data_IF_833235458215
#
_entry.id   IF_833235458215
#
_cell.length_a   1.000
_cell.length_b   1.000
_cell.length_c   1.000
_cell.angle_alpha   90.00
_cell.angle_beta   90.00
_cell.angle_gamma   90.00
#
_symmetry.space_group_name_H-M   'P 1'
#
loop_
_entity.id
_entity.type
_entity.pdbx_description
1 polymer ?
#
# COMPACT_ATOMS: atom_id res chain seq x y z
N UNK A 1 0.55 -15.27 -9.06
CA UNK A 1 1.29 -15.10 -10.16
C UNK A 1 0.05 -14.21 -10.96
N UNK A 2 -0.44 -14.70 -12.09
CA UNK A 2 -1.16 -13.91 -13.31
C UNK A 2 -2.15 -13.09 -12.87
N UNK A 3 -2.55 -12.38 -11.84
CA UNK A 3 -3.47 -11.74 -11.07
C UNK A 3 -2.41 -10.41 -10.60
N UNK A 4 -1.08 -10.38 -10.03
CA UNK A 4 -0.27 -10.02 -9.54
C UNK A 4 0.68 -9.04 -10.36
N UNK A 5 1.53 -9.84 -11.35
CA UNK A 5 2.54 -9.86 -12.04
C UNK A 5 2.02 -9.04 -13.53
N UNK A 6 2.08 -7.76 -13.29
CA UNK A 6 2.06 -7.26 -15.04
C UNK A 6 3.21 -7.37 -15.52
N UNK A 7 2.45 -8.58 -16.88
CA UNK A 7 3.86 -8.01 -17.88
C UNK A 7 3.33 -8.03 -19.09
N UNK A 8 2.00 -6.97 -19.60
CA UNK A 8 1.80 -6.04 -20.69
C UNK A 8 2.52 -5.40 -21.38
N UNK A 9 3.90 -4.65 -20.97
CA UNK A 9 4.86 -3.66 -20.88
C UNK A 9 6.08 -4.91 -21.60
N UNK A 10 5.92 -5.90 -21.66
CA UNK A 10 7.46 -6.83 -21.56
C UNK A 10 7.12 -7.53 -23.15
N UNK A 11 8.50 -7.57 -23.65
CA UNK A 11 8.15 -8.65 -25.24
C UNK A 11 8.09 -10.33 -24.27
N UNK A 12 7.66 -11.14 -25.33
CA UNK A 12 7.10 -12.29 -24.73
C UNK A 12 8.08 -13.12 -24.01
N UNK A 13 9.40 -12.86 -25.06
CA UNK A 13 10.48 -13.42 -24.15
C UNK A 13 11.07 -13.02 -22.55
N UNK A 14 11.03 -11.81 -21.97
CA UNK A 14 11.25 -11.07 -21.47
C UNK A 14 9.87 -11.08 -20.12
N UNK A 15 8.81 -11.32 -20.60
CA UNK A 15 7.70 -12.00 -19.72
C UNK A 15 7.69 -13.11 -19.23
N UNK A 16 8.40 -14.23 -20.36
CA UNK A 16 8.21 -15.67 -19.79
C UNK A 16 9.64 -15.73 -19.25
N UNK A 17 10.74 -14.96 -19.12
CA UNK A 17 11.76 -14.71 -17.91
C UNK A 17 11.49 -14.46 -16.42
N UNK A 18 10.87 -13.48 -16.36
CA UNK A 18 9.91 -12.97 -14.97
C UNK A 18 9.45 -14.04 -14.84
N UNK A 19 8.20 -14.55 -15.62
CA UNK A 19 7.32 -15.63 -14.85
C UNK A 19 7.87 -16.98 -14.73
N UNK A 20 9.30 -17.16 -14.82
CA UNK A 20 10.52 -18.62 -14.80
C UNK A 20 10.31 -18.08 -13.32
N UNK A 21 11.10 -16.99 -13.25
CA UNK A 21 11.88 -16.54 -11.82
C UNK A 21 10.84 -16.71 -10.74
N UNK A 22 9.91 -16.05 -10.94
CA UNK A 22 8.37 -16.18 -10.22
C UNK A 22 7.89 -17.67 -9.90
N UNK A 23 8.59 -18.31 -10.49
CA UNK A 23 7.92 -19.39 -9.72
C UNK A 23 8.75 -20.20 -9.04
N UNK A 24 9.97 -19.64 -8.21
CA UNK A 24 10.64 -19.77 -7.78
C UNK A 24 9.97 -19.55 -6.10
N UNK A 25 8.81 -18.55 -6.11
CA UNK A 25 8.33 -18.24 -4.90
C UNK A 25 7.17 -19.09 -4.64
N UNK A 26 7.28 -19.72 -3.17
CA UNK A 26 6.24 -21.22 -2.97
C UNK A 26 4.74 -20.73 -3.27
N UNK A 27 3.78 -21.55 -3.98
CA UNK A 27 2.31 -21.49 -4.02
C UNK A 27 1.45 -20.33 -3.22
N UNK A 28 1.76 -20.92 -1.88
CA UNK A 28 1.31 -20.33 -0.34
C UNK A 28 1.50 -18.80 -0.11
N UNK A 29 2.49 -18.47 -0.18
CA UNK A 29 3.20 -17.10 -0.10
C UNK A 29 2.83 -16.32 -1.53
N UNK A 30 2.69 -17.08 -2.63
CA UNK A 30 1.84 -16.70 -3.37
C UNK A 30 0.49 -16.53 -3.46
N UNK A 31 0.16 -16.76 -2.92
CA UNK A 31 -1.89 -17.00 -2.76
C UNK A 31 -1.69 -15.62 -1.15
N UNK A 32 -0.76 -15.68 -0.09
CA UNK A 32 -0.77 -14.15 0.80
C UNK A 32 -0.26 -13.21 0.17
N UNK A 33 0.13 -12.98 -0.41
CA UNK A 33 0.81 -11.50 -1.52
C UNK A 33 -0.65 -10.95 -2.58
N UNK A 34 -1.55 -12.55 -3.06
CA UNK A 34 -2.05 -11.65 -4.03
C UNK A 34 -3.28 -11.38 -2.77
N UNK A 35 -3.61 -11.55 -1.67
CA UNK A 35 -4.55 -11.70 -0.67
C UNK A 35 -4.43 -10.59 0.02
N UNK A 36 -2.91 -10.16 0.14
CA UNK A 36 -2.58 -8.82 0.55
C UNK A 36 -2.96 -7.93 -0.47
N UNK A 37 -3.25 -7.99 -1.38
CA UNK A 37 -3.64 -7.00 -2.76
C UNK A 37 -2.61 -6.63 -3.74
N UNK A 38 -1.48 -7.35 -3.52
CA UNK A 38 -0.03 -7.13 -4.20
C UNK A 38 -0.18 -6.90 -5.93
N UNK A 39 0.75 -5.53 -6.04
CA UNK A 39 0.83 -5.66 -7.71
C UNK A 39 2.14 -5.44 -8.04
N UNK A 40 2.91 -6.38 -8.94
CA UNK A 40 4.92 -6.07 -9.40
C UNK A 40 4.58 -5.79 -10.93
N UNK A 41 4.91 -4.64 -10.94
CA UNK A 41 5.58 -4.18 -12.48
C UNK A 41 6.40 -3.81 -12.99
N UNK A 42 6.55 -4.10 -14.57
CA UNK A 42 8.02 -3.30 -14.75
C UNK A 42 7.39 -1.53 -15.46
N UNK A 43 8.38 -0.98 -15.68
CA UNK A 43 8.26 0.74 -15.86
C UNK A 43 9.56 0.09 -17.12
N UNK A 44 8.85 0.48 -18.21
CA UNK A 44 9.86 0.93 -19.49
C UNK A 44 10.62 2.05 -19.44
N UNK A 45 11.68 2.49 -20.21
CA UNK A 45 12.40 3.66 -20.35
C UNK A 45 11.30 4.87 -20.96
N UNK A 46 11.56 6.26 -20.28
CA UNK A 46 10.59 7.28 -21.12
C UNK A 46 9.39 7.26 -20.90
N UNK A 47 8.52 6.37 -19.88
CA UNK A 47 7.76 6.08 -19.07
C UNK A 47 7.64 6.38 -17.90
N UNK A 48 6.54 6.73 -17.46
CA UNK A 48 6.17 6.81 -15.41
C UNK A 48 4.73 6.31 -15.17
N UNK A 49 4.75 6.35 -13.54
CA UNK A 49 3.84 5.41 -13.46
C UNK A 49 1.67 5.72 -13.38
N UNK A 50 1.90 6.62 -13.95
CA UNK A 50 0.65 7.22 -14.30
C UNK A 50 0.12 6.12 -15.63
N UNK A 51 1.09 5.78 -16.10
CA UNK A 51 0.83 5.16 -17.72
C UNK A 51 1.05 3.77 -17.36
N UNK A 52 0.68 3.06 -16.51
CA UNK A 52 0.59 1.61 -15.89
C UNK A 52 -0.49 0.69 -15.34
N UNK A 53 -0.83 -0.76 -15.51
CA UNK A 53 -1.55 -0.65 -14.83
C UNK A 53 -1.28 -0.80 -13.19
N UNK A 54 -0.62 -0.53 -12.81
CA UNK A 54 -0.05 -0.50 -11.56
C UNK A 54 -0.66 0.14 -10.27
N UNK A 55 0.01 1.29 -10.28
CA UNK A 55 -1.09 2.24 -9.59
C UNK A 55 -1.98 2.89 -10.02
N UNK A 56 -2.72 1.69 -11.25
CA UNK A 56 -3.98 2.25 -11.19
C UNK A 56 -5.04 1.17 -10.74
N UNK A 57 -4.41 -0.18 -10.16
CA UNK A 57 -4.85 -0.99 -9.88
C UNK A 57 -5.67 -1.88 -8.54
N UNK A 58 -6.66 -1.82 -8.85
CA UNK A 58 -7.73 -3.04 -7.07
C UNK A 58 -9.22 -3.27 -7.92
N UNK A 59 -10.10 -3.82 -7.10
CA UNK A 59 -11.31 -4.81 -8.16
C UNK A 59 -12.57 -3.18 -7.71
N UNK A 60 -13.23 -3.06 -8.26
CA UNK A 60 -14.97 -2.20 -7.87
C UNK A 60 -15.68 -3.12 -6.41
N UNK A 61 -15.54 -4.62 -7.03
CA UNK A 61 -16.41 -5.31 -5.45
C UNK A 61 -15.30 -4.99 -4.25
N UNK A 62 -14.15 -4.34 -3.72
CA UNK A 62 -13.11 -4.07 -3.10
C UNK A 62 -13.94 -2.34 -2.58
N UNK A 63 -14.06 -2.02 -3.33
CA UNK A 63 -14.51 -0.60 -3.52
C UNK A 63 -16.09 -0.27 -2.53
N UNK A 64 -16.99 -1.15 -3.39
CA UNK A 64 -18.25 -1.29 -2.57
C UNK A 64 -18.31 -1.72 -0.94
N UNK A 65 -17.72 -3.01 -1.13
CA UNK A 65 -17.12 -3.24 0.43
C UNK A 65 -17.20 -2.28 1.50
N UNK A 66 -15.89 -1.50 0.83
CA UNK A 66 -15.17 -0.50 1.54
C UNK A 66 -16.74 0.69 2.37
N UNK A 67 -17.00 1.02 0.76
CA UNK A 67 -18.17 1.99 1.33
C UNK A 67 -19.32 1.55 1.93
N UNK A 68 -19.64 0.65 2.24
CA UNK A 68 -20.52 -0.13 3.09
C UNK A 68 -20.41 0.30 4.24
N UNK A 69 -19.01 -0.22 4.66
CA UNK A 69 -18.39 -0.42 6.14
C UNK A 69 -18.45 0.97 6.83
N UNK A 70 -17.86 2.04 5.79
CA UNK A 70 -17.58 3.22 6.22
C UNK A 70 -19.15 4.22 6.31
N UNK A 71 -19.99 3.67 5.21
CA UNK A 71 -21.54 4.53 5.44
C UNK A 71 -21.94 3.63 6.75
N UNK A 72 -21.71 2.49 7.30
CA UNK A 72 -22.40 2.16 8.46
C UNK A 72 -21.32 2.73 9.42
N UNK A 73 -20.22 2.92 9.54
CA UNK A 73 -19.39 3.53 10.33
C UNK A 73 -20.23 5.03 10.82
N UNK A 74 -20.66 5.30 9.78
CA UNK A 74 -20.84 6.70 9.39
C UNK A 74 -22.69 6.58 10.07
N UNK A 75 -23.01 5.80 10.42
CA UNK A 75 -24.69 5.96 10.71
C UNK A 75 -24.53 5.44 12.33
N UNK A 76 -23.41 4.37 12.56
CA UNK A 76 -23.42 4.07 13.93
C UNK A 76 -22.48 5.02 14.62
N UNK A 77 -21.57 5.90 14.41
CA UNK A 77 -21.46 6.95 14.81
C UNK A 77 -22.19 8.04 15.14
N UNK A 78 -23.35 8.03 14.11
CA UNK A 78 -24.69 9.47 14.30
C UNK A 78 -25.31 9.13 15.19
N UNK A 79 -25.75 7.85 15.49
CA UNK A 79 -26.69 7.21 15.76
C UNK A 79 -26.29 7.16 17.70
N UNK A 80 -24.81 7.01 17.62
CA UNK A 80 -24.19 7.10 19.07
C UNK A 80 -24.37 8.28 19.88
N UNK A 81 -23.89 9.60 18.60
CA UNK A 81 -24.13 10.53 19.09
C UNK A 81 -25.76 11.68 19.63
N UNK A 82 -26.54 11.03 18.75
CA UNK A 82 -27.96 11.40 18.66
C UNK A 82 -28.00 10.57 20.08
N UNK A 83 -27.79 9.93 20.46
CA UNK A 83 -28.09 9.38 21.90
C UNK A 83 -27.77 9.40 23.40
N UNK A 84 -26.53 10.47 22.69
CA UNK A 84 -26.19 11.13 23.55
C UNK A 84 -26.52 12.55 24.19
N UNK A 85 -27.17 13.23 22.95
CA UNK A 85 -28.10 14.48 23.27
C UNK A 85 -29.53 13.87 23.99
N UNK A 86 -29.79 14.89 25.00
CA UNK A 86 -30.70 14.96 25.59
C UNK A 86 -31.84 15.85 25.14
N UNK A 87 -32.95 14.90 24.71
CA UNK A 87 -34.20 16.13 23.30
C UNK A 87 -34.83 17.15 24.14
N UNK A 88 -35.13 16.84 25.65
CA UNK A 88 -35.33 17.75 26.32
C UNK A 88 -35.23 19.24 27.10
N UNK A 89 -33.57 18.93 26.32
CA UNK A 89 -32.80 20.38 26.61
C UNK A 89 -32.67 20.90 25.33
N UNK A 90 -33.63 22.42 25.10
CA UNK A 90 -33.19 23.25 23.86
C UNK A 90 -31.49 23.79 24.11
N UNK A 91 -30.87 24.19 24.65
CA UNK A 91 -29.82 25.05 25.10
C UNK A 91 -28.69 23.99 24.16
N UNK A 92 -28.73 22.32 25.02
CA UNK A 92 -28.05 21.05 24.67
C UNK A 92 -28.17 20.59 23.26
N UNK A 93 -29.54 20.86 22.69
CA UNK A 93 -29.70 20.37 21.45
C UNK A 93 -29.48 21.93 20.63
N UNK A 94 -29.45 23.05 21.20
CA UNK A 94 -28.82 23.82 19.88
C UNK A 94 -27.51 23.71 19.84
N UNK A 95 -26.56 23.21 20.83
CA UNK A 95 -25.37 23.11 20.74
C UNK A 95 -24.94 22.36 20.26
N UNK A 96 -25.55 21.11 20.42
CA UNK A 96 -25.29 19.88 19.53
C UNK A 96 -25.19 20.09 17.96
N UNK A 97 -26.71 20.89 17.29
CA UNK A 97 -26.63 21.32 16.02
C UNK A 97 -25.56 22.04 15.69
N UNK A 98 -24.74 22.88 16.16
CA UNK A 98 -24.11 23.57 16.02
C UNK A 98 -22.34 22.82 15.95
N UNK A 99 -22.32 22.03 16.79
CA UNK A 99 -20.88 21.47 16.84
C UNK A 99 -21.27 19.39 15.92
N UNK A 100 -22.47 19.50 16.07
CA UNK A 100 -22.01 17.98 15.26
C UNK A 100 -21.55 17.52 14.46
N UNK A 101 -20.70 18.33 12.99
CA UNK A 101 -20.69 17.98 11.79
C UNK A 101 -19.02 18.06 11.94
N UNK A 102 -18.03 19.00 12.95
CA UNK A 102 -16.67 18.66 13.45
C UNK A 102 -16.24 17.17 14.37
N UNK A 103 -17.72 16.72 15.36
CA UNK A 103 -17.43 15.79 16.20
C UNK A 103 -17.56 14.82 15.25
N UNK A 104 -18.39 14.48 14.37
CA UNK A 104 -18.63 13.30 13.72
C UNK A 104 -17.41 13.16 12.69
N UNK A 105 -16.86 14.28 12.03
CA UNK A 105 -15.84 14.22 11.34
C UNK A 105 -14.56 13.53 12.11
N UNK A 106 -14.91 14.22 13.25
CA UNK A 106 -13.36 13.40 14.10
C UNK A 106 -13.66 12.14 14.56
N UNK A 107 -14.75 11.73 15.09
CA UNK A 107 -14.93 10.17 15.19
C UNK A 107 -15.13 9.70 14.19
N UNK A 108 -15.65 9.73 12.60
CA UNK A 108 -15.09 8.72 11.77
C UNK A 108 -14.20 8.75 10.79
N UNK A 109 -13.19 9.58 11.42
CA UNK A 109 -11.68 9.76 10.74
C UNK A 109 -10.87 8.66 10.65
N UNK A 110 -10.91 8.24 12.35
CA UNK A 110 -9.96 6.65 12.00
C UNK A 110 -10.85 5.37 11.45
N UNK A 111 -12.14 5.46 11.22
CA UNK A 111 -12.81 4.45 10.23
C UNK A 111 -13.17 4.88 8.89
N UNK A 112 -12.65 5.93 8.66
CA UNK A 112 -12.36 5.99 6.82
C UNK A 112 -12.28 5.54 5.83
N UNK A 113 -11.34 4.76 6.10
CA UNK A 113 -10.79 3.66 5.62
C UNK A 113 -10.25 4.37 4.49
N UNK A 114 -10.17 5.58 3.88
CA UNK A 114 -9.51 6.43 2.91
C UNK A 114 -10.45 7.32 2.26
N UNK A 115 -11.83 7.36 2.53
CA UNK A 115 -12.98 8.25 2.29
C UNK A 115 -12.40 9.66 3.19
N UNK A 116 -12.54 10.60 2.54
CA UNK A 116 -12.39 11.64 3.19
C UNK A 116 -14.01 12.77 3.97
N UNK A 117 -13.43 13.45 5.69
CA UNK A 117 -14.71 13.77 6.06
C UNK A 117 -14.42 15.13 5.64
N UNK A 118 -15.65 15.91 5.75
CA UNK A 118 -15.67 17.45 5.21
C UNK A 118 -16.66 18.00 6.58
N UNK A 119 -16.35 19.17 6.58
CA UNK A 119 -17.53 19.55 6.91
C UNK A 119 -18.07 20.46 6.25
N UNK A 120 -19.90 20.41 6.33
CA UNK A 120 -20.31 21.26 5.64
C UNK A 120 -21.06 22.78 6.54
N UNK A 121 -21.09 24.18 6.67
CA UNK A 121 -21.25 25.11 7.13
C UNK A 121 -22.70 25.61 6.20
N UNK A 122 -23.03 24.66 5.04
CA UNK A 122 -23.58 25.92 3.77
C UNK A 122 -24.38 25.03 2.87
N UNK A 123 -25.38 24.94 2.29
CA UNK A 123 -25.46 23.68 1.36
C UNK A 123 -23.92 24.39 0.38
N UNK A 124 -23.63 23.04 -0.77
CA UNK A 124 -22.27 23.46 -1.89
C UNK A 124 -22.43 23.02 -3.32
N UNK A 125 -22.45 23.20 -3.86
CA UNK A 125 -22.75 22.47 -5.37
C UNK A 125 -21.38 21.11 -5.21
N UNK A 126 -21.98 20.36 -6.17
CA UNK A 126 -21.54 18.66 -6.15
C UNK A 126 -19.77 19.27 -6.97
N UNK A 127 -19.72 20.12 -8.22
CA UNK A 127 -18.47 20.37 -8.32
C UNK A 127 -17.33 20.93 -7.50
N UNK A 128 -17.63 21.69 -6.36
CA UNK A 128 -16.94 21.84 -5.32
C UNK A 128 -16.57 20.57 -4.57
N UNK A 129 -18.00 19.92 -4.70
CA UNK A 129 -17.15 18.69 -3.51
C UNK A 129 -16.60 17.68 -4.77
N UNK A 130 -16.70 17.56 -6.18
CA UNK A 130 -15.52 16.63 -6.60
C UNK A 130 -14.57 17.38 -6.92
N UNK A 131 -13.91 18.49 -6.45
CA UNK A 131 -12.63 19.40 -6.63
C UNK A 131 -12.10 18.99 -5.17
N UNK A 132 -12.76 19.63 -4.22
CA UNK A 132 -12.28 18.88 -2.76
C UNK A 132 -12.11 17.96 -2.65
N UNK A 133 -12.38 16.71 -3.22
CA UNK A 133 -12.09 15.44 -3.29
C UNK A 133 -10.95 15.10 -4.55
N UNK A 134 -10.52 16.03 -5.11
CA UNK A 134 -9.53 15.89 -6.10
C UNK A 134 -9.77 14.98 -7.15
N UNK A 135 -10.77 15.13 -7.53
CA UNK A 135 -11.45 14.12 -8.54
C UNK A 135 -11.50 14.34 -10.13
N UNK A 136 -10.56 13.65 -11.07
CA UNK A 136 -10.91 14.11 -12.26
C UNK A 136 -12.44 13.60 -12.41
N UNK A 137 -13.34 14.51 -13.21
CA UNK A 137 -14.82 14.43 -13.45
C UNK A 137 -15.50 12.80 -13.58
N UNK A 138 -15.40 12.47 -12.49
CA UNK A 138 -15.99 10.67 -12.92
C UNK A 138 -17.31 11.00 -13.04
N UNK A 139 -17.90 9.88 -13.66
CA UNK A 139 -19.51 9.68 -13.97
C UNK A 139 -20.16 8.86 -13.02
N UNK A 140 -19.61 8.50 -11.86
CA UNK A 140 -19.97 7.72 -10.59
C UNK A 140 -19.60 8.69 -9.51
N UNK A 141 -19.33 9.64 -9.40
CA UNK A 141 -19.30 10.23 -8.18
C UNK A 141 -20.42 10.53 -7.64
N UNK A 142 -21.80 10.67 -7.83
CA UNK A 142 -22.70 11.24 -7.66
C UNK A 142 -23.48 10.03 -6.81
N UNK A 143 -23.02 9.19 -7.59
CA UNK A 143 -23.80 8.01 -7.09
C UNK A 143 -22.74 7.19 -5.58
N UNK A 144 -21.59 7.24 -5.94
CA UNK A 144 -20.70 6.88 -4.61
C UNK A 144 -21.12 8.13 -3.37
N UNK A 145 -21.01 9.33 -3.62
CA UNK A 145 -21.35 10.23 -2.47
C UNK A 145 -22.85 9.99 -2.09
N UNK A 146 -23.81 9.90 -2.58
CA UNK A 146 -25.21 9.06 -2.43
C UNK A 146 -24.90 7.65 -1.20
N UNK A 147 -24.27 6.79 -2.36
CA UNK A 147 -24.04 5.33 -1.65
C UNK A 147 -23.47 5.70 0.05
N UNK A 148 -22.24 6.42 0.33
CA UNK A 148 -21.72 6.42 1.16
C UNK A 148 -22.42 7.44 2.24
N UNK A 149 -23.17 8.45 1.79
CA UNK A 149 -23.67 9.31 2.77
C UNK A 149 -25.09 9.39 2.38
N UNK A 150 -25.82 8.64 2.39
CA UNK A 150 -27.47 8.74 2.32
C UNK A 150 -28.21 8.76 3.40
N UNK A 151 -27.57 8.34 4.27
CA UNK A 151 -28.62 8.77 6.17
C UNK A 151 -28.58 10.08 6.31
N UNK A 152 -27.62 11.07 5.40
CA UNK A 152 -27.34 12.40 5.45
C UNK A 152 -27.22 13.34 4.84
N UNK A 153 -27.57 12.74 4.05
CA UNK A 153 -26.74 13.81 2.65
C UNK A 153 -28.48 13.99 1.82
N UNK A 154 -28.82 15.42 1.88
CA UNK A 154 -29.33 16.43 1.28
C UNK A 154 -29.26 16.54 0.23
N UNK A 155 -30.37 16.65 -1.29
CA UNK A 155 -29.52 17.13 -2.38
C UNK A 155 -31.18 17.67 -3.16
N UNK A 156 -30.87 19.46 -3.29
CA UNK A 156 -32.08 20.07 -3.74
C UNK A 156 -31.17 20.63 -4.86
N UNK A 157 -31.96 20.06 -6.49
CA UNK A 157 -31.31 20.64 -7.53
C UNK A 157 -29.62 20.07 -7.48
N UNK A 158 -28.62 21.28 -7.56
CA UNK A 158 -27.28 21.05 -7.87
C UNK A 158 -26.38 21.25 -6.39
N UNK A 159 -27.40 21.70 -5.89
CA UNK A 159 -27.00 21.84 -3.92
C UNK A 159 -26.79 20.71 -3.43
N UNK A 160 -26.27 20.72 -2.45
CA UNK A 160 -25.64 19.24 -1.58
C UNK A 160 -25.51 19.78 -0.14
N UNK A 161 -26.15 18.92 0.56
CA UNK A 161 -25.82 19.28 2.04
C UNK A 161 -26.03 18.22 2.68
N UNK A 162 -26.29 18.50 4.23
CA UNK A 162 -25.89 17.29 4.99
C UNK A 162 -26.70 17.82 6.20
N UNK A 163 -27.79 16.58 6.90
CA UNK A 163 -28.20 16.81 7.89
C UNK A 163 -27.80 16.95 9.29
N UNK A 164 -26.43 16.80 9.53
CA UNK A 164 -25.25 16.48 10.55
C UNK A 164 -24.27 17.17 10.27
N UNK A 165 -24.01 18.37 9.00
CA UNK A 165 -23.09 19.34 8.86
C UNK A 165 -21.66 18.37 8.58
N UNK A 166 -21.97 16.99 8.02
CA UNK A 166 -20.48 16.56 7.68
C UNK A 166 -20.96 15.61 6.52
N UNK A 167 -20.01 15.84 5.52
CA UNK A 167 -20.32 14.40 4.44
C UNK A 167 -19.05 13.59 4.69
N UNK A 168 -18.74 12.64 4.15
CA UNK A 168 -17.88 12.02 3.70
C UNK A 168 -17.33 11.75 2.30
N UNK A 169 -16.49 12.38 1.32
CA UNK A 169 -16.13 12.30 -0.07
C UNK A 169 -15.64 11.30 -0.35
N UNK A 170 -16.28 10.50 -1.81
CA UNK A 170 -15.52 9.46 -2.39
C UNK A 170 -14.24 9.86 -2.98
N UNK A 171 -13.28 9.27 -2.63
CA UNK A 171 -11.49 9.38 -2.68
C UNK A 171 -11.85 8.94 -4.86
N UNK A 172 -10.65 9.54 -5.72
CA UNK A 172 -10.54 9.47 -6.69
C UNK A 172 -10.03 7.70 -6.68
N UNK A 173 -11.04 6.59 -7.21
CA UNK A 173 -11.00 5.43 -7.70
C UNK A 173 -9.13 5.50 -8.48
N UNK A 174 -8.64 5.16 -8.14
CA UNK A 174 -7.82 4.69 -9.14
C UNK A 174 -7.83 3.16 -9.54
N UNK A 175 -8.67 2.69 -10.19
CA UNK A 175 -9.66 0.97 -10.40
C UNK A 175 -9.91 0.29 -9.31
N UNK A 176 -10.29 1.40 -8.10
CA UNK A 176 -11.01 1.19 -6.60
C UNK A 176 -10.33 1.23 -5.88
N UNK A 177 -9.24 1.39 -5.54
CA UNK A 177 -8.34 1.19 -4.19
C UNK A 177 -8.17 3.08 -3.73
N UNK A 178 -8.97 3.27 -2.44
CA UNK A 178 -8.40 4.19 -2.21
C UNK A 178 -6.79 4.72 -2.34
N UNK A 179 -6.35 5.87 -2.55
CA UNK A 179 -4.86 6.17 -2.77
C UNK A 179 -5.11 7.32 -2.47
N UNK A 180 -4.55 7.84 -0.97
CA UNK A 180 -4.59 9.66 -0.44
C UNK A 180 -4.13 10.35 -1.33
N UNK A 181 -4.53 11.66 -1.88
CA UNK A 181 -4.47 12.64 -3.23
C UNK A 181 -3.24 12.53 -2.93
N UNK A 182 -2.01 13.16 -2.19
CA UNK A 182 -0.31 13.46 -2.46
C UNK A 182 0.06 12.14 -2.92
N UNK A 183 -0.15 10.94 -2.01
CA UNK A 183 0.30 9.42 -2.35
C UNK A 183 0.06 9.07 -3.72
N UNK A 184 -1.03 9.18 -4.53
CA UNK A 184 -1.31 9.42 -5.70
C UNK A 184 -0.45 10.14 -6.88
N UNK A 185 -0.64 11.66 -6.53
CA UNK A 185 0.54 11.81 -6.95
C UNK A 185 1.83 11.99 -6.77
N UNK A 186 2.71 11.73 -5.76
CA UNK A 186 3.59 10.96 -5.50
C UNK A 186 4.16 9.90 -6.26
N UNK A 187 3.06 8.93 -6.42
CA UNK A 187 2.91 8.03 -7.23
C UNK A 187 3.05 8.01 -8.73
N UNK A 188 1.98 9.01 -9.27
CA UNK A 188 1.96 9.37 -10.15
C UNK A 188 3.50 10.22 -11.00
N UNK A 189 4.22 11.12 -10.24
CA UNK A 189 5.70 11.15 -10.48
C UNK A 189 6.61 10.50 -10.47
N UNK A 190 6.74 9.04 -10.54
CA UNK A 190 7.82 8.30 -10.12
C UNK A 190 8.05 7.72 -12.00
N UNK A 191 9.03 8.56 -12.64
CA UNK A 191 9.06 8.35 -13.78
C UNK A 191 10.28 7.04 -13.96
N UNK A 192 10.70 6.57 -15.54
CA UNK A 192 11.57 5.91 -15.37
C UNK A 192 13.08 6.12 -15.11
N UNK A 193 13.62 7.37 -15.30
CA UNK A 193 15.00 8.03 -14.83
C UNK A 193 14.78 7.40 -13.01
N UNK A 194 14.28 7.94 -12.03
CA UNK A 194 13.91 7.83 -10.90
C UNK A 194 14.24 6.34 -10.50
N UNK A 195 12.95 5.52 -11.23
CA UNK A 195 13.79 4.04 -10.85
C UNK A 195 14.24 3.00 -11.81
N UNK A 196 15.12 4.10 -12.87
CA UNK A 196 16.73 3.31 -12.96
C UNK A 196 17.91 3.64 -12.26
N UNK A 197 17.92 4.82 -11.34
CA UNK A 197 18.72 4.98 -10.68
C UNK A 197 18.61 4.49 -9.30
N UNK A 198 17.22 3.89 -8.70
CA UNK A 198 16.95 3.16 -7.98
C UNK A 198 16.85 1.81 -8.09
N UNK A 199 17.12 1.13 -9.67
CA UNK A 199 16.83 -0.07 -10.01
C UNK A 199 15.20 -0.37 -9.68
N UNK A 200 14.56 -0.58 -8.49
CA UNK A 200 13.34 -1.11 -8.04
C UNK A 200 13.22 -0.24 -6.80
N UNK A 201 12.17 -0.41 -6.58
CA UNK A 201 11.22 -0.32 -5.20
C UNK A 201 10.05 -0.87 -5.13
N UNK A 202 9.79 -0.92 -3.57
CA UNK A 202 8.61 -1.16 -2.98
C UNK A 202 7.79 -0.87 -2.44
N UNK A 203 6.67 0.13 -2.79
CA UNK A 203 5.57 1.08 -2.38
C UNK A 203 4.41 0.05 -1.32
N UNK A 204 4.87 -0.44 -0.47
CA UNK A 204 4.03 -1.06 0.31
C UNK A 204 2.81 -0.59 0.74
N UNK A 205 2.82 0.40 1.03
CA UNK A 205 1.59 1.49 1.64
C UNK A 205 0.51 1.40 0.54
N UNK A 206 1.24 1.25 -1.07
CA UNK A 206 0.20 0.57 -1.98
C UNK A 206 -0.19 -0.46 -2.06
N UNK A 207 0.68 -1.88 -2.28
CA UNK A 207 0.85 -3.25 -2.22
C UNK A 207 1.45 -3.01 -3.02
N UNK A 208 2.49 -2.28 -3.83
CA UNK A 208 2.83 -2.36 -5.16
C UNK A 208 4.67 -2.32 -4.98
N UNK A 209 4.67 -3.30 -5.98
CA UNK A 209 6.46 -3.20 -6.43
C UNK A 209 6.78 -2.95 -8.14
N UNK A 210 7.49 -2.20 -7.91
CA UNK A 210 8.10 -1.43 -9.69
C UNK A 210 9.58 -2.06 -9.73
N UNK A 211 9.73 -2.23 -11.31
CA UNK A 211 11.42 -2.65 -11.30
C UNK A 211 10.99 -1.98 -12.77
N UNK A 212 12.58 -1.74 -12.49
CA UNK A 212 12.62 -0.68 -14.25
C UNK A 212 12.93 -1.93 -15.11
N UNK A 213 12.71 -1.82 -16.53
CA UNK A 213 12.44 -2.85 -17.40
C UNK A 213 14.36 -2.98 -17.75
N UNK A 214 15.39 -3.07 -17.32
CA UNK A 214 16.63 -2.85 -17.86
C UNK A 214 17.24 -3.80 -16.96
N UNK A 215 16.57 -3.92 -15.44
CA UNK A 215 16.85 -4.91 -14.90
C UNK A 215 16.40 -6.14 -14.21
N UNK A 216 15.60 -6.53 -15.60
CA UNK A 216 14.75 -7.43 -15.66
C UNK A 216 15.27 -9.13 -16.67
N UNK A 217 16.55 -8.76 -17.33
CA UNK A 217 17.27 -9.55 -17.56
C UNK A 217 17.63 -10.27 -16.26
N UNK A 218 18.28 -11.56 -16.37
CA UNK A 218 18.41 -12.43 -15.74
C UNK A 218 19.84 -13.26 -16.26
N UNK A 219 20.90 -13.26 -15.55
CA UNK A 219 21.41 -11.98 -14.88
C UNK A 219 21.11 -10.73 -14.92
N UNK A 220 20.90 -9.46 -14.77
CA UNK A 220 21.41 -8.15 -14.84
C UNK A 220 22.18 -7.42 -14.52
N UNK A 221 23.68 -7.50 -15.59
CA UNK A 221 24.93 -6.97 -15.76
C UNK A 221 25.02 -5.67 -15.27
N UNK A 222 23.84 -4.42 -15.29
CA UNK A 222 23.50 -3.59 -15.64
C UNK A 222 23.06 -3.00 -13.57
N UNK A 223 22.65 -4.25 -12.94
CA UNK A 223 22.46 -4.53 -11.36
C UNK A 223 23.54 -5.03 -10.98
N UNK A 224 24.54 -5.27 -11.44
CA UNK A 224 25.77 -6.11 -10.74
C UNK A 224 25.54 -7.83 -10.41
N UNK A 225 24.64 -8.42 -11.44
CA UNK A 225 24.25 -9.89 -11.37
C UNK A 225 22.75 -9.76 -10.38
N UNK A 226 22.53 -9.06 -9.65
CA UNK A 226 21.15 -8.79 -8.92
C UNK A 226 19.97 -8.70 -9.93
N UNK A 227 19.11 -10.20 -8.89
CA UNK A 227 17.98 -10.52 -9.77
C UNK A 227 16.56 -9.34 -8.91
N UNK A 228 16.88 -8.17 -9.26
CA UNK A 228 16.48 -7.20 -8.30
C UNK A 228 15.08 -7.16 -8.46
N UNK A 229 13.82 -7.83 -9.40
CA UNK A 229 12.41 -8.61 -9.13
C UNK A 229 12.21 -9.85 -7.83
N UNK A 230 13.26 -10.10 -7.26
CA UNK A 230 13.32 -11.45 -6.43
C UNK A 230 13.54 -10.43 -4.93
N UNK A 231 14.33 -9.86 -5.02
CA UNK A 231 14.63 -8.56 -4.07
C UNK A 231 13.28 -7.64 -3.36
N UNK A 232 12.65 -7.16 -4.43
CA UNK A 232 11.76 -6.25 -4.26
C UNK A 232 10.56 -6.48 -3.62
N UNK A 233 10.12 -8.18 -4.32
CA UNK A 233 9.26 -9.01 -3.64
C UNK A 233 10.09 -9.77 -2.46
N UNK A 234 11.27 -9.60 -2.06
CA UNK A 234 11.27 -10.10 -0.67
C UNK A 234 11.10 -9.18 0.63
N UNK A 235 11.03 -7.49 0.14
CA UNK A 235 10.69 -6.07 0.96
C UNK A 235 9.23 -6.40 1.06
N UNK A 236 8.62 -7.34 -0.47
CA UNK A 236 7.39 -7.41 0.18
C UNK A 236 6.50 -8.47 1.13
N UNK A 237 7.43 -9.34 0.88
CA UNK A 237 7.26 -10.91 2.10
C UNK A 237 7.19 -9.97 3.37
N UNK A 238 8.86 -9.70 3.50
CA UNK A 238 9.11 -8.52 4.83
C UNK A 238 7.78 -8.27 5.58
N UNK A 239 7.51 -6.86 4.85
CA UNK A 239 6.31 -6.41 5.30
C UNK A 239 5.01 -6.73 5.05
N UNK A 240 4.51 -8.05 4.60
CA UNK A 240 3.57 -8.98 4.19
C UNK A 240 3.65 -9.95 6.36
N UNK A 241 4.91 -10.41 6.35
CA UNK A 241 5.00 -11.00 7.76
C UNK A 241 5.21 -10.57 8.68
N UNK A 242 5.62 -8.89 9.06
CA UNK A 242 5.72 -7.79 9.85
C UNK A 242 4.44 -7.28 9.89
N UNK A 243 3.07 -7.57 9.54
CA UNK A 243 1.88 -7.07 9.78
C UNK A 243 0.92 -8.43 10.22
N UNK A 244 1.67 -10.01 10.29
CA UNK A 244 0.50 -10.55 10.91
C UNK A 244 0.54 -10.73 12.25
N UNK A 245 -0.38 -10.31 12.56
CA UNK A 245 -0.98 -10.34 14.47
C UNK A 245 -1.07 -11.83 14.89
N UNK A 246 -1.93 -12.49 13.85
CA UNK A 246 -2.22 -14.14 14.48
C UNK A 246 -0.70 -14.53 15.14
N UNK A 247 -0.78 -15.45 16.22
CA UNK A 247 0.55 -16.04 17.48
C UNK A 247 1.62 -14.99 17.28
N UNK A 248 1.65 -13.57 17.20
CA UNK A 248 2.68 -12.94 17.01
C UNK A 248 3.72 -13.27 15.87
N UNK A 249 3.10 -13.71 15.00
CA UNK A 249 3.78 -14.29 14.29
C UNK A 249 4.87 -12.94 13.04
N UNK A 250 4.41 -11.63 13.43
CA UNK A 250 5.16 -10.62 12.70
C UNK A 250 6.03 -9.87 13.10
N UNK A 251 5.64 -9.96 14.87
CA UNK A 251 6.11 -9.25 15.69
C UNK A 251 7.68 -10.35 16.10
N UNK A 252 7.86 -11.43 15.89
CA UNK A 252 8.58 -12.59 16.45
C UNK A 252 9.49 -12.52 15.06
N UNK A 253 9.07 -12.25 13.79
CA UNK A 253 9.65 -12.04 12.83
C UNK A 253 10.46 -11.32 12.92
N UNK A 254 10.14 -10.10 13.07
CA UNK A 254 10.49 -8.21 12.88
C UNK A 254 11.92 -8.77 13.83
N UNK A 255 11.60 -9.45 15.04
CA UNK A 255 12.45 -9.43 16.33
C UNK A 255 13.55 -10.36 15.79
N UNK A 256 13.44 -11.74 15.06
CA UNK A 256 14.51 -12.00 14.68
C UNK A 256 15.52 -12.13 13.49
N UNK A 257 14.53 -11.21 12.73
CA UNK A 257 15.57 -10.80 11.26
C UNK A 257 16.62 -9.49 12.31
N UNK A 258 15.35 -8.55 12.99
CA UNK A 258 16.57 -7.45 13.80
C UNK A 258 17.47 -8.08 14.98
N UNK A 259 18.23 -9.26 15.31
CA UNK A 259 18.88 -10.03 16.07
C UNK A 259 19.68 -10.72 15.19
N UNK A 260 19.25 -11.23 14.11
CA UNK A 260 19.90 -11.65 12.98
C UNK A 260 21.25 -10.79 12.40
N UNK A 261 20.57 -9.74 11.98
CA UNK A 261 21.10 -8.13 11.12
C UNK A 261 21.96 -7.39 12.09
N UNK A 262 22.05 -7.35 13.48
CA UNK A 262 22.32 -6.81 14.37
C UNK A 262 23.62 -7.37 14.58
N UNK A 263 23.84 -8.97 15.11
CA UNK A 263 24.63 -10.19 15.11
C UNK A 263 25.89 -9.45 13.79
N UNK A 264 25.05 -9.95 12.58
CA UNK A 264 26.08 -10.07 11.57
C UNK A 264 26.81 -8.52 11.19
N UNK A 265 26.12 -7.45 11.33
CA UNK A 265 26.60 -6.08 11.71
C UNK A 265 27.90 -5.95 12.10
N UNK A 266 27.57 -6.47 13.50
CA UNK A 266 28.92 -6.36 14.66
C UNK A 266 30.13 -7.48 14.15
N UNK A 267 29.60 -9.08 13.44
CA UNK A 267 30.53 -9.59 12.54
C UNK A 267 31.67 -8.72 11.85
N UNK A 268 30.84 -8.01 11.47
CA UNK A 268 31.74 -7.21 10.19
C UNK A 268 30.81 -7.01 8.21
N UNK A 269 31.12 -6.55 7.60
CA UNK A 269 30.69 -6.76 6.30
C UNK A 269 30.56 -8.56 5.97
N UNK A 270 29.68 -8.59 5.77
CA UNK A 270 29.21 -10.41 5.44
C UNK A 270 29.45 -9.90 3.75
N UNK A 271 29.86 -10.96 2.41
CA UNK A 271 30.76 -11.46 1.21
C UNK A 271 29.41 -11.46 0.50
N UNK A 272 27.74 -11.53 1.72
CA UNK A 272 26.98 -12.04 0.24
C UNK A 272 26.09 -10.37 0.40
N UNK A 273 26.37 -9.59 1.27
CA UNK A 273 25.20 -8.68 2.03
C UNK A 273 25.90 -7.59 0.68
N UNK A 274 25.00 -6.76 0.29
CA UNK A 274 25.41 -5.03 -0.18
C UNK A 274 25.78 -3.93 1.00
N UNK A 275 26.80 -3.24 0.34
CA UNK A 275 26.71 -1.94 1.89
C UNK A 275 25.40 -1.82 1.95
N UNK A 276 24.27 -1.74 0.97
CA UNK A 276 23.11 -1.16 1.36
C UNK A 276 22.25 -2.25 2.52
N UNK A 277 22.33 -3.61 2.40
CA UNK A 277 22.08 -4.60 3.40
C UNK A 277 23.02 -4.57 4.50
N UNK A 278 24.24 -3.95 5.04
CA UNK A 278 25.11 -3.90 6.25
C UNK A 278 24.24 -2.88 7.04
N UNK A 279 23.68 -1.63 6.43
CA UNK A 279 23.10 -0.80 7.15
C UNK A 279 21.44 -0.78 7.32
N UNK A 280 20.96 -1.78 6.64
CA UNK A 280 18.91 -1.78 6.48
C UNK A 280 18.99 -3.19 6.59
N UNK A 281 18.06 -3.23 7.84
CA UNK A 281 17.42 -4.37 8.28
C UNK A 281 16.28 -5.29 7.56
N UNK A 282 15.70 -4.57 6.27
CA UNK A 282 14.70 -4.31 5.54
C UNK A 282 15.48 -5.06 4.24
N UNK A 283 16.53 -4.53 3.64
CA UNK A 283 17.56 -4.93 2.79
C UNK A 283 18.05 -6.20 3.22
N UNK A 284 18.81 -6.25 4.29
CA UNK A 284 19.03 -7.49 4.21
C UNK A 284 18.50 -8.80 4.53
N UNK A 285 17.20 -8.77 4.94
CA UNK A 285 16.17 -9.66 4.41
C UNK A 285 15.64 -9.59 3.14
N UNK A 286 15.71 -8.60 2.39
CA UNK A 286 15.66 -8.72 1.14
C UNK A 286 16.48 -9.27 0.08
N UNK A 287 17.65 -9.28 0.47
CA UNK A 287 18.90 -9.97 -0.53
C UNK A 287 18.79 -11.48 0.02
N UNK A 288 18.48 -12.21 1.36
CA UNK A 288 18.35 -12.86 2.09
C UNK A 288 17.52 -14.22 0.99
N UNK A 289 15.98 -13.04 0.78
CA UNK A 289 14.99 -13.74 -0.22
C UNK A 289 15.71 -13.86 -1.90
N UNK A 290 16.37 -12.95 -2.05
CA UNK A 290 16.94 -12.97 -3.35
C UNK A 290 17.98 -13.92 -3.28
N UNK A 291 19.22 -14.20 -2.62
CA UNK A 291 19.83 -15.71 -2.14
C UNK A 291 18.82 -17.02 -2.17
N UNK A 292 18.48 -17.29 -1.22
CA UNK A 292 17.57 -18.41 -1.17
C UNK A 292 16.91 -18.83 -2.36
N UNK A 293 16.13 -18.07 -3.08
CA UNK A 293 15.32 -17.85 -4.64
C UNK A 293 16.33 -18.12 -5.74
N UNK A 294 17.76 -18.30 -5.28
CA UNK A 294 18.88 -18.01 -6.67
C UNK A 294 19.72 -19.32 -6.32
N UNK A 295 19.41 -20.46 -7.33
CA UNK A 295 19.77 -21.41 -7.27
C UNK A 295 20.73 -21.63 -8.77
N UNK A 296 21.29 -22.64 -8.30
CA UNK A 296 22.47 -22.44 -9.72
C UNK A 296 21.39 -23.38 -10.62
N UNK A 297 21.66 -23.19 -12.25
CA UNK A 297 20.89 -23.78 -12.79
C UNK A 297 22.06 -24.84 -13.76
N UNK A 298 23.00 -24.71 -13.55
CA UNK A 298 24.14 -25.72 -14.14
C UNK A 298 24.39 -25.13 -15.49
N UNK A 299 23.85 -23.94 -15.92
CA UNK A 299 24.32 -23.02 -17.25
C UNK A 299 25.38 -22.52 -17.52
N UNK A 300 26.39 -22.32 -16.25
CA UNK A 300 27.61 -21.13 -16.22
C UNK A 300 27.00 -20.00 -16.50
N UNK A 301 25.88 -19.46 -15.93
CA UNK A 301 25.57 -18.06 -16.14
C UNK A 301 25.78 -17.84 -14.45
N UNK A 302 27.38 -17.72 -14.12
CA UNK A 302 27.71 -16.87 -12.50
C UNK A 302 26.57 -15.75 -12.01
N UNK A 303 25.54 -16.25 -11.71
CA UNK A 303 24.03 -15.37 -10.73
C UNK A 303 25.37 -14.89 -9.62
N UNK A 304 26.10 -14.21 -9.60
CA UNK A 304 27.05 -13.57 -8.49
C UNK A 304 27.11 -14.26 -7.71
N UNK A 305 28.49 -15.11 -7.08
CA UNK A 305 29.49 -16.39 -6.40
C UNK A 305 28.33 -16.22 -5.08
N UNK A 306 28.53 -14.90 -4.50
CA UNK A 306 28.09 -14.77 -2.72
C UNK A 306 26.13 -14.80 -2.66
N UNK A 307 25.81 -14.65 -3.89
CA UNK A 307 24.28 -13.95 -3.54
C UNK A 307 23.66 -15.55 -4.03
N UNK A 308 23.51 -16.41 -3.74
CA UNK A 308 22.83 -17.73 -4.04
C UNK A 308 22.37 -18.67 -2.50
N UNK A 309 21.23 -19.43 -2.66
CA UNK A 309 20.82 -20.57 -1.80
C UNK A 309 21.70 -21.10 -1.19
N UNK A 310 22.64 -21.55 -1.85
CA UNK A 310 24.09 -22.70 -1.35
C UNK A 310 25.02 -22.09 -0.42
N UNK A 311 25.29 -20.80 -0.67
CA UNK A 311 26.46 -19.72 -0.14
C UNK A 311 25.68 -19.42 1.34
N UNK A 312 24.17 -19.26 0.78
CA UNK A 312 23.63 -18.36 1.87
C UNK A 312 23.40 -19.74 3.19
N UNK A 313 23.06 -20.91 2.92
CA UNK A 313 22.98 -22.00 3.38
C UNK A 313 24.22 -22.50 4.29
N UNK A 314 25.58 -21.71 3.50
CA UNK A 314 26.71 -22.50 3.84
C UNK A 314 27.47 -21.37 4.99
N UNK A 315 26.80 -20.29 4.52
CA UNK A 315 27.75 -19.02 5.71
C UNK A 315 26.63 -18.30 6.64
N UNK A 316 25.17 -18.50 6.47
CA UNK A 316 24.48 -17.63 7.20
C UNK A 316 23.55 -18.73 7.96
N UNK A 317 23.61 -20.00 8.00
CA UNK A 317 22.55 -21.42 7.79
C UNK A 317 21.48 -20.45 8.96
N UNK A 318 21.90 -19.86 10.21
CA UNK A 318 20.40 -19.49 10.62
C UNK A 318 19.31 -18.68 10.03
N UNK A 319 20.03 -17.41 9.33
CA UNK A 319 18.93 -16.65 8.50
C UNK A 319 18.59 -17.55 7.21
N UNK A 320 19.10 -18.24 6.56
CA UNK A 320 19.02 -19.24 5.93
C UNK A 320 17.68 -20.05 6.34
N UNK A 321 17.66 -20.75 7.62
CA UNK A 321 16.60 -21.43 8.39
C UNK A 321 15.09 -20.59 8.73
N UNK A 322 15.50 -19.24 8.55
CA UNK A 322 14.36 -18.75 8.97
C UNK A 322 13.70 -18.17 7.56
N UNK A 323 14.59 -17.92 6.93
CA UNK A 323 13.87 -17.71 5.38
C UNK A 323 13.21 -18.98 4.69
N UNK A 324 13.74 -20.61 5.13
CA UNK A 324 12.84 -21.58 5.17
C UNK A 324 11.81 -21.69 5.95
N UNK A 325 11.52 -20.97 7.36
CA UNK A 325 10.57 -21.16 8.64
C UNK A 325 9.29 -20.83 7.30
N UNK A 326 9.62 -19.19 6.71
CA UNK A 326 8.88 -18.00 5.93
C UNK A 326 8.35 -18.88 5.19
N UNK A 327 8.76 -19.73 3.93
CA UNK A 327 8.42 -20.14 2.93
C UNK A 327 7.77 -21.62 3.34
N UNK A 328 8.12 -22.14 4.22
CA UNK A 328 7.05 -23.62 4.53
C UNK A 328 6.51 -23.52 5.81
N UNK A 329 5.91 -22.43 6.74
CA UNK A 329 5.30 -22.09 7.58
C UNK A 329 3.49 -22.11 6.83
N UNK A 330 2.82 -22.70 7.70
CA UNK A 330 1.39 -22.89 7.84
C UNK A 330 0.95 -21.33 8.55
N UNK A 331 0.35 -20.46 7.04
CA UNK A 331 -0.19 -19.46 7.87
C UNK A 331 -1.79 -19.53 8.09
N UNK A 332 -2.12 -18.67 9.09
CA UNK A 332 -3.82 -18.81 9.29
C UNK A 332 -4.66 -18.50 8.08
N UNK A 333 -5.96 -18.58 7.82
CA UNK A 333 -6.75 -18.58 6.62
C UNK A 333 -8.04 -18.23 7.23
N UNK A 334 -8.86 -16.73 7.55
CA UNK A 334 -7.62 -15.53 6.56
C UNK A 334 -6.72 -15.25 8.14
N UNK A 335 -5.80 -14.34 7.51
CA UNK A 335 -4.88 -13.72 8.01
C UNK A 335 -5.29 -12.43 8.71
N UNK A 336 -5.48 -12.27 9.93
CA UNK A 336 -5.45 -10.92 10.72
C UNK A 336 -4.52 -9.91 10.58
N UNK A 337 -4.66 -8.97 9.73
CA UNK A 337 -3.38 -8.31 9.13
C UNK A 337 -3.45 -6.88 10.15
N UNK A 338 -2.48 -6.16 11.12
CA UNK A 338 -2.09 -5.05 11.13
C UNK A 338 -2.73 -4.34 10.29
N UNK A 339 -3.29 -2.97 10.54
CA UNK A 339 -3.71 -1.88 9.53
C UNK A 339 -2.36 -1.32 8.48
N UNK A 340 -2.43 -0.93 7.65
CA UNK A 340 -1.30 -0.43 6.54
C UNK A 340 -0.99 1.09 7.44
N UNK A 341 0.76 1.06 7.73
CA UNK A 341 1.02 1.94 7.87
C UNK A 341 0.91 3.08 7.19
N UNK A 342 0.74 4.38 8.10
CA UNK A 342 0.61 5.66 7.28
C UNK A 342 1.84 6.47 5.99
N UNK A 343 1.23 6.93 5.14
CA UNK A 343 2.59 6.98 3.97
C UNK A 343 3.01 8.32 4.87
N UNK A 344 4.63 8.05 4.54
CA UNK A 344 5.37 9.15 5.47
C UNK A 344 6.17 9.77 4.39
N UNK A 345 5.45 10.94 3.81
CA UNK A 345 5.73 11.54 2.53
C UNK A 345 5.38 13.23 3.52
N UNK A 346 6.90 13.78 2.51
CA UNK A 346 6.35 15.59 2.50
C UNK A 346 5.37 15.98 1.52
N UNK A 347 4.68 16.31 1.67
CA UNK A 347 3.86 16.96 0.64
C UNK A 347 4.50 18.28 -0.31
N UNK A 348 4.91 18.59 -1.18
CA UNK A 348 5.39 19.72 -2.00
C UNK A 348 4.50 21.00 -1.40
N UNK A 349 4.75 21.69 -0.58
CA UNK A 349 4.00 23.09 -0.26
C UNK A 349 3.69 23.71 -0.89
N UNK A 350 2.56 24.04 -1.76
CA UNK A 350 1.50 25.36 -1.77
C UNK A 350 0.02 24.32 -2.25
N UNK A 351 -0.32 23.53 -2.04
CA UNK A 351 -2.02 23.19 -2.61
C UNK A 351 -3.14 23.33 -1.88
N UNK A 352 -3.06 24.12 -0.36
CA UNK A 352 -3.43 23.65 0.66
C UNK A 352 -4.02 25.28 1.59
N UNK A 353 -3.81 26.38 0.13
CA UNK A 353 -4.40 27.37 0.31
C UNK A 353 -5.90 27.79 0.58
N UNK A 354 -7.17 27.14 0.25
CA UNK A 354 -8.13 27.25 -0.13
C UNK A 354 -9.23 26.38 0.61
N UNK A 355 -9.10 25.39 1.69
CA UNK A 355 -9.35 25.17 2.60
C UNK A 355 -9.53 25.15 4.26
N UNK A 356 -10.18 25.02 4.71
CA UNK A 356 -10.33 25.80 6.23
C UNK A 356 -9.29 24.68 6.59
N UNK A 357 -8.00 25.19 7.38
CA UNK A 357 -7.15 24.38 8.17
C UNK A 357 -7.86 23.68 9.36
N UNK A 358 -7.79 21.85 9.54
CA UNK A 358 -8.31 21.59 10.47
C UNK A 358 -7.50 21.78 11.61
N UNK A 359 -8.11 22.39 12.78
CA UNK A 359 -7.64 23.02 14.14
C UNK A 359 -6.71 22.09 14.87
N UNK A 360 -5.53 22.99 14.84
CA UNK A 360 -4.53 22.04 15.96
C UNK A 360 -4.10 23.84 16.57
N UNK A 361 -5.15 24.21 17.16
CA UNK A 361 -4.79 25.72 17.98
C UNK A 361 -5.92 25.77 18.56
N UNK A 362 -6.30 25.04 19.58
CA UNK A 362 -7.49 25.00 20.91
C UNK A 362 -7.19 24.24 22.34
#
# INVERSE_FOLDING_TARGET
>A
MRKLLDVSNLKPQQANQVLSEMRAIPGQMWKMLADSGLRIVSLPPGQDLSQTSAVTQFSPADYDLRLKRVSQSLKDTISEQESLTDPNDEFQTAMWQARQGPIIAELVLPKAEGFQPVVLSKPVSEEELMEAAGSERSSDFTADLRSLNGPVLKQEGNLISSTHNALLLPYPRRQGVPVRFDHLNYLKSQNSAALQAAMGTNYWQSSLVVVHQDYLPDPAPEAGHHRVMLHEVGHAIDHLIDRIQDDNIGKDHRARVSELFERDKAAGPSAFTSPRAQDNVREYFAEAVESYLTRDRGDGLDTKPHNNHDWLKANNPELFAHVDEIFTRQYPEPLNLAPMPEPKYKAPEGLLAHLEKPYLEL
#
